data_IF_573880374870
#
_entry.id   IF_573880374870
#
_cell.length_a   1.000
_cell.length_b   1.000
_cell.length_c   1.000
_cell.angle_alpha   90.00
_cell.angle_beta   90.00
_cell.angle_gamma   90.00
#
_symmetry.space_group_name_H-M   'P 1'
#
loop_
_entity.id
_entity.type
_entity.pdbx_description
1 polymer ?
#
# COMPACT_ATOMS: atom_id res chain seq x y z
N UNK A 1 2.53 -24.60 4.55
CA UNK A 1 2.08 -23.57 5.50
C UNK A 1 3.09 -22.87 5.94
N UNK A 2 3.71 -22.92 7.08
CA UNK A 2 4.78 -22.10 7.59
C UNK A 2 5.89 -21.59 6.38
N UNK A 3 6.26 -21.77 5.16
CA UNK A 3 6.72 -21.35 4.28
C UNK A 3 6.29 -19.88 4.27
N UNK A 4 5.07 -20.68 3.29
CA UNK A 4 3.87 -19.53 3.18
C UNK A 4 3.72 -18.40 3.69
N UNK A 5 3.52 -18.70 5.00
CA UNK A 5 3.40 -17.59 6.05
C UNK A 5 4.38 -16.93 6.49
N UNK A 6 5.32 -17.05 6.28
CA UNK A 6 6.74 -16.32 6.56
C UNK A 6 7.01 -15.40 5.42
N UNK A 7 7.37 -16.16 4.46
CA UNK A 7 7.24 -14.90 2.90
C UNK A 7 6.31 -14.31 2.84
N UNK A 8 4.55 -14.25 3.44
CA UNK A 8 3.80 -13.48 3.21
C UNK A 8 3.81 -12.45 4.15
N UNK A 9 4.55 -12.53 5.26
CA UNK A 9 5.14 -11.77 6.60
C UNK A 9 6.43 -10.73 5.91
N UNK A 10 7.13 -11.33 4.84
CA UNK A 10 7.95 -10.85 4.50
C UNK A 10 7.71 -9.68 3.18
N UNK A 11 6.25 -10.12 2.69
CA UNK A 11 6.24 -9.15 1.49
C UNK A 11 5.49 -7.99 1.91
N UNK A 12 4.21 -8.15 3.02
CA UNK A 12 3.41 -7.35 3.33
C UNK A 12 4.57 -6.45 4.54
N UNK A 13 5.59 -6.67 4.99
CA UNK A 13 6.36 -6.22 5.93
C UNK A 13 7.29 -5.38 4.50
N UNK A 14 7.73 -5.32 3.65
CA UNK A 14 8.14 -4.74 2.50
C UNK A 14 6.83 -3.48 1.81
N UNK A 15 5.89 -4.00 1.64
CA UNK A 15 4.88 -3.48 1.07
C UNK A 15 4.64 -2.24 2.06
N UNK A 16 4.24 -2.48 3.25
CA UNK A 16 3.81 -1.83 4.45
C UNK A 16 4.99 -0.69 4.84
N UNK A 17 6.30 -1.27 4.50
CA UNK A 17 7.04 -0.36 4.60
C UNK A 17 7.21 1.06 3.90
N UNK A 18 6.81 0.27 2.87
CA UNK A 18 7.43 1.31 1.47
C UNK A 18 6.04 2.53 1.24
N UNK A 19 4.90 2.12 2.51
CA UNK A 19 4.18 3.17 2.69
C UNK A 19 4.26 4.48 3.61
N UNK A 20 4.57 3.47 4.50
CA UNK A 20 4.83 4.25 5.79
C UNK A 20 6.09 5.18 5.49
N UNK A 21 7.16 4.69 4.61
CA UNK A 21 8.19 5.45 4.32
C UNK A 21 7.53 6.80 3.53
N UNK A 22 6.54 6.28 2.06
CA UNK A 22 6.17 7.71 1.57
C UNK A 22 5.44 8.44 2.60
N UNK A 23 4.46 7.91 3.26
CA UNK A 23 3.61 8.53 3.92
C UNK A 23 4.57 9.71 5.24
N UNK A 24 5.41 9.32 5.58
CA UNK A 24 6.49 10.06 6.02
C UNK A 24 6.96 11.33 5.63
N UNK A 25 7.23 11.16 4.07
CA UNK A 25 7.72 12.08 3.42
C UNK A 25 6.65 13.19 2.65
N UNK A 26 5.63 12.46 2.55
CA UNK A 26 4.58 13.22 1.33
C UNK A 26 2.85 13.23 1.94
N UNK A 27 3.21 13.01 3.67
CA UNK A 27 2.14 12.90 4.62
C UNK A 27 1.49 14.64 4.56
N UNK A 28 2.43 15.42 4.80
CA UNK A 28 1.69 16.82 4.65
C UNK A 28 1.40 17.38 3.89
N UNK A 29 1.81 16.87 2.31
CA UNK A 29 1.01 17.72 1.24
C UNK A 29 -0.55 17.50 1.16
N UNK A 30 -1.34 16.48 1.25
CA UNK A 30 -2.74 16.06 1.12
C UNK A 30 -3.33 16.86 1.85
N UNK A 31 -2.84 17.33 3.03
CA UNK A 31 -3.57 18.16 4.49
C UNK A 31 -3.38 19.65 4.41
N UNK A 32 -2.03 19.96 3.27
CA UNK A 32 -1.79 21.19 3.41
C UNK A 32 -2.50 22.14 2.68
N UNK A 33 -2.40 23.47 3.13
CA UNK A 33 -3.56 24.76 2.91
C UNK A 33 -3.53 25.03 1.22
N UNK A 34 -2.30 24.58 1.07
CA UNK A 34 -2.10 24.53 -0.91
C UNK A 34 -2.99 23.75 -1.06
N UNK A 35 -3.13 22.41 -0.70
CA UNK A 35 -3.80 21.14 -1.59
C UNK A 35 -5.29 21.79 -1.34
N UNK A 36 -5.51 21.99 -0.10
CA UNK A 36 -6.88 22.12 0.48
C UNK A 36 -7.91 23.35 -0.50
N UNK A 37 -6.75 24.26 -0.63
CA UNK A 37 -7.59 25.72 -1.28
C UNK A 37 -7.80 25.53 -2.99
N UNK A 38 -7.22 24.17 -3.66
CA UNK A 38 -7.55 24.14 -5.04
C UNK A 38 -8.91 24.02 -5.15
N UNK A 39 -9.33 24.45 -6.20
CA UNK A 39 -10.78 23.93 -6.82
C UNK A 39 -11.03 22.38 -7.40
N UNK A 40 -10.86 21.89 -6.44
CA UNK A 40 -10.81 20.02 -6.14
C UNK A 40 -12.64 19.51 -7.16
N UNK A 41 -12.21 18.50 -7.92
CA UNK A 41 -13.50 17.99 -8.61
C UNK A 41 -14.42 17.56 -7.64
N UNK A 42 -15.87 17.87 -7.77
CA UNK A 42 -16.62 17.48 -6.65
C UNK A 42 -17.20 16.03 -6.35
N UNK A 43 -16.31 14.99 -7.08
CA UNK A 43 -15.91 13.86 -7.00
C UNK A 43 -14.64 13.18 -6.66
N UNK A 44 -13.53 13.87 -6.00
CA UNK A 44 -12.94 13.61 -5.20
C UNK A 44 -13.66 13.09 -4.44
N UNK A 45 -13.12 12.15 -3.84
CA UNK A 45 -12.69 10.83 -2.54
C UNK A 45 -12.62 11.45 -0.94
N UNK A 46 -13.33 11.41 0.16
CA UNK A 46 -12.78 11.56 0.74
C UNK A 46 -11.34 10.91 0.98
N UNK A 47 -10.42 11.69 2.01
CA UNK A 47 -9.34 11.72 2.23
C UNK A 47 -9.14 9.79 2.68
N UNK A 48 -9.49 9.20 3.40
CA UNK A 48 -9.47 8.09 3.84
C UNK A 48 -9.88 6.65 2.93
N UNK A 49 -10.70 6.92 1.51
CA UNK A 49 -10.71 6.52 0.58
C UNK A 49 -9.13 6.06 -0.04
N UNK A 50 -8.55 6.92 -0.10
CA UNK A 50 -6.74 6.60 -0.18
C UNK A 50 -6.07 5.84 0.58
N UNK A 51 -6.53 5.74 1.41
CA UNK A 51 -6.05 4.64 2.73
C UNK A 51 -6.55 3.37 2.52
N UNK A 52 -7.46 3.14 1.98
CA UNK A 52 -8.32 1.85 1.96
C UNK A 52 -7.55 1.30 0.37
N UNK A 53 -8.04 2.28 -0.64
CA UNK A 53 -7.62 1.68 -1.90
C UNK A 53 -5.61 1.56 -1.85
N UNK A 54 -4.83 1.80 -1.43
CA UNK A 54 -2.87 1.65 -0.43
C UNK A 54 -3.29 0.39 -0.04
N UNK A 55 -4.11 0.16 1.08
CA UNK A 55 -4.07 -1.16 1.86
C UNK A 55 -4.83 -2.23 0.90
N UNK A 56 -5.62 -1.84 0.21
CA UNK A 56 -6.51 -3.00 -0.44
C UNK A 56 -5.06 -3.68 -1.48
N UNK A 57 -4.03 -2.76 -2.08
CA UNK A 57 -3.09 -2.73 -3.65
C UNK A 57 -1.96 -3.69 -2.60
N UNK A 58 -1.87 -2.85 -1.30
CA UNK A 58 -0.49 -3.73 -0.55
C UNK A 58 -0.95 -5.44 -0.31
N UNK A 59 -2.16 -5.34 0.41
CA UNK A 59 -2.34 -7.23 0.64
C UNK A 59 -2.69 -7.80 -0.69
N UNK A 60 -3.36 -7.41 -1.21
CA UNK A 60 -3.62 -8.44 -2.73
C UNK A 60 -2.26 -8.34 -3.65
N UNK A 61 -1.30 -7.52 -3.71
CA UNK A 61 -0.10 -7.63 -4.20
C UNK A 61 1.09 -8.48 -3.38
N UNK A 62 1.18 -8.07 -2.00
CA UNK A 62 1.72 -9.23 -1.12
C UNK A 62 1.30 -10.70 -1.36
N UNK A 63 -0.10 -10.91 -1.12
CA UNK A 63 -0.91 -12.28 -1.67
C UNK A 63 0.03 -12.92 -3.10
N UNK A 64 -0.08 -11.69 -4.40
CA UNK A 64 0.47 -12.21 -5.26
C UNK A 64 1.87 -12.42 -5.33
N UNK A 65 2.62 -12.30 -4.66
CA UNK A 65 4.15 -12.35 -4.97
C UNK A 65 4.37 -13.39 -4.06
N UNK A 66 3.84 -13.17 -2.63
CA UNK A 66 4.06 -14.57 -2.05
C UNK A 66 3.70 -15.98 -2.76
N UNK A 67 2.70 -16.08 -3.50
CA UNK A 67 2.20 -17.08 -4.50
C UNK A 67 2.71 -17.30 -5.56
N UNK A 68 3.76 -16.25 -6.44
CA UNK A 68 4.54 -16.10 -7.33
C UNK A 68 5.91 -16.83 -7.44
N UNK A 69 6.52 -15.78 -6.08
CA UNK A 69 7.46 -16.58 -5.50
C UNK A 69 7.99 -17.97 -4.25
N UNK A 70 6.86 -18.83 -4.06
CA UNK A 70 6.54 -20.02 -3.73
C UNK A 70 6.46 -21.10 -5.04
N UNK A 71 5.94 -20.57 -6.26
CA UNK A 71 5.45 -21.32 -7.37
C UNK A 71 7.04 -21.59 -7.86
N UNK A 72 7.49 -20.47 -8.09
CA UNK A 72 9.43 -20.22 -8.79
C UNK A 72 10.02 -21.07 -8.27
N UNK A 73 9.91 -21.36 -6.99
CA UNK A 73 11.18 -21.10 -5.85
C UNK A 73 11.30 -23.07 -5.42
N UNK A 74 10.00 -23.72 -6.08
CA UNK A 74 9.70 -25.07 -6.35
C UNK A 74 10.05 -25.79 -7.12
N UNK A 75 10.91 -25.03 -8.16
CA UNK A 75 11.43 -25.77 -9.71
C UNK A 75 12.75 -25.45 -9.05
#
# INVERSE_FOLDING_TARGET
>A
MKKYILTLIVFLTINFGGLAIGQLWTGDGVTSDWYTSLNQAPWTPPGWVFGLAWTTIAITFSLLMTSFYLKNSAK
#
